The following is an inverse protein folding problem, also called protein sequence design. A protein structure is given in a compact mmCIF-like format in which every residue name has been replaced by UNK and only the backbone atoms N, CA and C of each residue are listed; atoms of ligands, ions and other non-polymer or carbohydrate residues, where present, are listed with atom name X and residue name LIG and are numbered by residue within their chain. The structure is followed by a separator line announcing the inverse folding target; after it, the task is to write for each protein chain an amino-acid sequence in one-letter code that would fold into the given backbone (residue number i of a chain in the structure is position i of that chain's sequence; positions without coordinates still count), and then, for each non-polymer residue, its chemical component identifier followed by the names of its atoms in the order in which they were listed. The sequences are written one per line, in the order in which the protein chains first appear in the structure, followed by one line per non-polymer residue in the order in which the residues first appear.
data_IF_599712262416
#
_entry.id   IF_599712262416
#
_cell.length_a   1.000
_cell.length_b   1.000
_cell.length_c   1.000
_cell.angle_alpha   90.00
_cell.angle_beta   90.00
_cell.angle_gamma   90.00
#
_symmetry.space_group_name_H-M   'P 1'
#
loop_
_entity.id
_entity.type
_entity.pdbx_description
1 polymer ?
#
# COMPACT_ATOMS: atom_id res chain seq x y z
N UNK A 1 -7.48 -11.38 -29.11
CA UNK A 1 -6.98 -12.65 -28.04
C UNK A 1 -8.07 -12.24 -27.15
N UNK A 2 -9.06 -13.18 -26.41
CA UNK A 2 -10.31 -13.05 -25.82
C UNK A 2 -9.57 -12.73 -24.63
N UNK A 3 -9.76 -11.96 -23.42
CA UNK A 3 -8.99 -11.59 -22.24
C UNK A 3 -9.80 -13.02 -21.40
N UNK A 4 -8.73 -13.96 -21.06
CA UNK A 4 -8.86 -15.29 -19.86
C UNK A 4 -10.07 -14.69 -18.81
N UNK A 5 -10.90 -16.28 -18.68
CA UNK A 5 -12.02 -15.83 -17.74
C UNK A 5 -11.87 -15.37 -16.04
N UNK A 6 -10.32 -15.28 -15.59
CA UNK A 6 -9.64 -15.02 -15.06
C UNK A 6 -9.47 -13.57 -14.69
N UNK A 7 -9.20 -13.00 -15.57
CA UNK A 7 -9.04 -11.61 -15.68
C UNK A 7 -10.38 -10.52 -16.14
N UNK A 8 -11.32 -11.63 -16.34
CA UNK A 8 -12.46 -10.88 -16.81
C UNK A 8 -13.05 -10.85 -14.72
N UNK A 9 -12.99 -11.73 -14.07
CA UNK A 9 -13.41 -11.67 -12.52
C UNK A 9 -13.05 -10.67 -11.96
N UNK A 10 -10.81 -10.73 -12.01
CA UNK A 10 -10.30 -9.63 -11.14
C UNK A 10 -10.72 -8.47 -11.85
N UNK A 11 -11.54 -8.24 -12.52
CA UNK A 11 -11.79 -6.96 -13.36
C UNK A 11 -13.00 -6.65 -12.51
N UNK A 12 -14.44 -7.55 -13.06
CA UNK A 12 -15.53 -7.38 -11.82
C UNK A 12 -15.31 -7.28 -10.80
N UNK A 13 -14.34 -7.63 -9.77
CA UNK A 13 -14.09 -7.58 -8.43
C UNK A 13 -13.54 -5.94 -8.15
N UNK A 14 -12.49 -5.84 -9.13
CA UNK A 14 -12.30 -4.56 -8.67
C UNK A 14 -12.80 -3.20 -9.06
N UNK A 15 -13.91 -3.47 -9.91
CA UNK A 15 -14.88 -2.74 -10.42
C UNK A 15 -15.93 -2.10 -9.03
N UNK A 16 -16.36 -3.86 -8.35
CA UNK A 16 -17.40 -3.73 -7.40
C UNK A 16 -16.61 -2.97 -6.39
N UNK A 17 -15.29 -3.13 -6.16
CA UNK A 17 -14.48 -2.59 -4.73
C UNK A 17 -14.72 -0.90 -4.97
N UNK A 18 -14.33 -0.33 -6.32
CA UNK A 18 -14.80 1.24 -6.77
C UNK A 18 -16.05 1.64 -6.32
N UNK A 19 -16.89 1.25 -6.85
CA UNK A 19 -18.20 1.29 -6.53
C UNK A 19 -18.51 1.47 -4.68
N UNK A 20 -18.11 0.28 -3.80
CA UNK A 20 -18.28 0.40 -2.52
C UNK A 20 -16.96 1.42 -1.87
N UNK A 21 -15.94 1.98 -2.55
CA UNK A 21 -15.22 2.67 -2.04
C UNK A 21 -15.89 3.83 -2.29
N UNK A 22 -16.64 4.45 -3.28
CA UNK A 22 -17.19 5.61 -3.72
C UNK A 22 -18.32 5.95 -2.14
N UNK A 23 -19.24 4.88 -2.01
CA UNK A 23 -20.19 4.94 -1.28
C UNK A 23 -20.23 5.03 -0.18
N UNK A 24 -18.80 4.65 0.39
CA UNK A 24 -18.29 4.91 1.73
C UNK A 24 -17.89 6.03 2.07
N UNK A 25 -17.54 7.07 1.31
CA UNK A 25 -17.62 8.03 1.97
C UNK A 25 -16.25 8.73 2.81
N UNK A 26 -15.57 7.94 2.89
CA UNK A 26 -14.70 8.10 4.33
C UNK A 26 -13.10 8.39 3.64
N UNK A 27 -12.79 9.51 4.31
CA UNK A 27 -11.61 10.03 3.74
C UNK A 27 -12.08 10.35 1.51
N UNK A 28 -11.65 11.81 1.75
CA UNK A 28 -11.31 12.09 0.34
C UNK A 28 -10.45 10.99 -0.03
N UNK A 29 -10.71 10.55 -0.70
CA UNK A 29 -9.83 9.68 -2.14
C UNK A 29 -8.57 10.30 -2.57
N UNK A 30 -7.43 10.53 -2.76
CA UNK A 30 -6.52 11.13 -3.33
C UNK A 30 -6.26 10.71 -4.52
N UNK A 31 -6.60 11.85 -5.43
CA UNK A 31 -6.41 11.85 -6.93
C UNK A 31 -4.95 11.21 -7.21
N UNK A 32 -4.02 11.71 -6.54
CA UNK A 32 -2.91 11.53 -7.06
C UNK A 32 -1.82 10.12 -6.44
N UNK A 33 -0.76 9.19 -7.26
CA UNK A 33 -0.32 8.29 -7.09
C UNK A 33 -0.27 8.10 -5.51
N UNK A 34 0.67 9.10 -4.82
CA UNK A 34 0.81 9.12 -3.49
C UNK A 34 -0.61 9.21 -2.61
N UNK A 35 -1.56 9.74 -3.01
CA UNK A 35 -2.24 8.72 -1.82
C UNK A 35 -3.10 7.95 -2.12
N UNK A 36 -3.09 7.77 -3.13
CA UNK A 36 -3.70 5.88 -3.49
C UNK A 36 -2.63 5.02 -2.86
N UNK A 37 -1.47 5.35 -2.94
CA UNK A 37 -0.77 4.08 -2.33
C UNK A 37 -0.49 4.48 -0.65
N UNK A 38 -1.70 5.71 0.43
CA UNK A 38 -1.74 5.47 1.59
C UNK A 38 -2.87 5.41 1.82
N UNK A 39 -3.94 5.13 0.85
CA UNK A 39 -5.21 4.58 0.61
C UNK A 39 -4.91 3.19 0.72
N UNK A 40 -4.39 2.94 0.07
CA UNK A 40 -4.10 1.16 -0.80
C UNK A 40 -3.70 0.43 0.83
N UNK A 41 -2.56 1.52 1.41
CA UNK A 41 -1.57 0.69 2.94
C UNK A 41 -3.04 0.59 4.12
N UNK A 42 -3.73 1.45 4.15
CA UNK A 42 -4.76 1.46 5.35
C UNK A 42 -5.88 0.64 4.83
N UNK A 43 -6.39 0.40 3.46
CA UNK A 43 -7.22 -0.52 3.10
C UNK A 43 -7.20 -1.87 3.39
N UNK A 44 -8.95 -2.30 4.11
CA UNK A 44 -8.83 -4.00 4.57
C UNK A 44 -9.73 -4.71 4.01
N UNK A 45 -10.42 -3.93 3.02
CA UNK A 45 -11.23 -4.75 2.12
C UNK A 45 -10.56 -5.32 0.76
N UNK A 46 -10.41 -6.91 0.45
CA UNK A 46 -10.15 -7.48 -0.67
C UNK A 46 -10.53 -6.75 -2.19
N UNK A 47 -10.93 -6.48 -2.23
CA UNK A 47 -12.29 -5.92 -3.57
C UNK A 47 -11.78 -4.62 -3.97
N UNK A 48 -11.48 -3.71 -3.02
CA UNK A 48 -11.49 -2.05 -2.78
C UNK A 48 -9.71 -2.13 -2.79
N UNK A 49 -9.10 -3.15 -2.30
CA UNK A 49 -7.62 -2.74 -2.09
C UNK A 49 -7.00 -3.16 -3.79
N UNK A 50 -7.89 -4.08 -4.44
CA UNK A 50 -7.97 -4.34 -5.53
C UNK A 50 -8.03 -3.30 -6.63
N UNK A 51 -8.86 -2.41 -6.38
CA UNK A 51 -9.32 -1.41 -6.89
C UNK A 51 -8.55 -0.06 -6.84
N UNK A 52 -7.76 0.42 -5.50
CA UNK A 52 -6.75 1.02 -5.42
C UNK A 52 -5.55 0.59 -5.99
N UNK A 53 -4.95 -0.72 -6.02
CA UNK A 53 -3.85 -1.14 -6.54
C UNK A 53 -3.60 -0.98 -8.28
N UNK A 54 -4.87 -1.24 -9.07
CA UNK A 54 -5.15 -0.35 -10.12
C UNK A 54 -4.94 0.73 -10.51
N UNK A 55 -5.30 1.96 -9.66
CA UNK A 55 -5.36 3.16 -9.41
C UNK A 55 -3.27 3.59 -9.76
N UNK A 56 -2.78 3.00 -8.75
CA UNK A 56 -1.17 2.97 -8.43
C UNK A 56 -0.64 2.43 -10.39
N UNK A 57 -1.02 1.94 -10.60
CA UNK A 57 -0.64 1.10 -11.86
C UNK A 57 -0.72 2.28 -13.05
N UNK A 58 -2.19 2.20 -12.76
CA UNK A 58 -2.50 3.52 -14.09
C UNK A 58 -2.18 4.82 -13.86
N UNK A 59 -2.00 5.41 -12.55
CA UNK A 59 -1.05 6.85 -12.19
C UNK A 59 0.18 6.35 -12.88
N UNK A 60 0.55 5.24 -12.60
CA UNK A 60 2.36 5.01 -12.40
C UNK A 60 2.53 5.70 -14.13
N UNK A 61 1.68 4.70 -14.94
CA UNK A 61 1.76 4.68 -16.16
C UNK A 61 1.49 5.78 -16.87
N UNK A 62 1.36 6.52 -16.62
CA UNK A 62 0.78 8.46 -16.75
C UNK A 62 1.81 9.55 -16.56
N UNK A 63 2.90 9.13 -15.36
CA UNK A 63 3.79 9.85 -14.67
C UNK A 63 4.67 10.55 -16.04
N UNK A 64 5.20 11.60 -15.85
CA UNK A 64 6.50 12.01 -16.84
C UNK A 64 7.68 11.65 -15.83
N UNK A 65 8.81 12.34 -16.46
CA UNK A 65 10.12 11.37 -15.56
C UNK A 65 10.36 12.07 -14.44
N UNK A 66 10.17 13.64 -14.25
CA UNK A 66 10.80 14.08 -12.73
C UNK A 66 9.13 14.04 -11.86
N UNK A 67 8.39 13.72 -13.02
CA UNK A 67 7.07 13.43 -11.49
C UNK A 67 7.33 11.60 -11.01
N UNK A 68 7.97 10.87 -11.54
CA UNK A 68 8.59 9.24 -11.47
C UNK A 68 9.37 9.67 -10.23
N UNK A 69 10.91 10.43 -10.66
CA UNK A 69 11.65 11.27 -9.61
C UNK A 69 10.97 11.16 -8.14
N UNK A 70 10.12 12.48 -8.09
CA UNK A 70 9.41 12.97 -6.83
C UNK A 70 8.65 12.04 -6.38
N UNK A 71 7.92 10.47 -7.36
CA UNK A 71 7.16 9.58 -6.12
C UNK A 71 8.17 8.55 -6.45
N UNK A 72 9.71 8.43 -6.73
CA UNK A 72 10.56 7.56 -5.98
C UNK A 72 10.99 8.77 -4.84
N UNK A 73 11.39 9.71 -4.36
CA UNK A 73 11.55 10.37 -3.30
C UNK A 73 10.56 10.18 -2.69
N UNK A 74 9.13 10.34 -2.66
CA UNK A 74 8.59 9.60 -1.83
C UNK A 74 8.26 8.36 -0.93
N UNK A 75 8.20 7.07 -2.01
CA UNK A 75 8.61 5.86 -1.64
C UNK A 75 10.21 6.08 -0.74
N UNK A 76 11.19 6.59 -0.67
CA UNK A 76 12.03 6.84 0.23
C UNK A 76 12.38 7.27 1.39
N UNK A 77 11.37 8.61 1.49
CA UNK A 77 11.21 9.51 2.48
C UNK A 77 9.92 8.81 3.41
N UNK A 78 9.02 9.40 2.75
CA UNK A 78 7.22 8.84 3.42
C UNK A 78 6.94 7.79 3.51
N UNK A 79 7.67 6.22 2.95
CA UNK A 79 7.34 5.21 2.92
C UNK A 79 8.66 4.61 3.79
N UNK A 80 9.12 5.12 4.30
CA UNK A 80 10.29 4.38 5.29
C UNK A 80 10.01 3.83 6.71
N UNK A 81 10.67 3.11 7.86
CA UNK A 81 10.05 2.74 8.42
C UNK A 81 10.29 3.51 9.30
N UNK A 82 9.37 4.03 10.65
CA UNK A 82 9.34 4.72 11.37
C UNK A 82 10.75 4.66 12.37
N UNK A 83 12.14 5.41 12.47
CA UNK A 83 12.79 5.22 13.29
C UNK A 83 12.63 5.61 14.64
N UNK A 84 11.51 6.00 15.32
CA UNK A 84 10.53 6.11 16.78
C UNK A 84 10.52 4.50 16.84
N UNK A 85 9.83 4.11 15.95
CA UNK A 85 9.28 2.83 16.17
C UNK A 85 10.28 1.68 16.56
N UNK A 86 11.24 1.75 15.59
CA UNK A 86 12.49 0.90 15.80
C UNK A 86 13.34 0.76 17.08
N UNK A 87 13.19 2.11 17.27
CA UNK A 87 14.34 2.46 18.43
C UNK A 87 13.53 2.13 20.07
N UNK A 88 12.12 2.00 19.90
CA UNK A 88 11.27 1.58 20.70
C UNK A 88 11.10 0.25 20.70
N UNK A 89 11.03 -0.29 19.81
CA UNK A 89 10.90 -1.70 19.51
C UNK A 89 12.06 -2.15 19.98
N UNK A 90 13.83 -1.59 19.36
CA UNK A 90 14.98 -2.74 20.18
C UNK A 90 14.92 -2.45 21.46
N UNK A 91 14.40 -1.79 22.10
CA UNK A 91 14.72 -1.15 23.47
C UNK A 91 13.86 -2.43 24.15
N UNK A 92 12.87 -2.39 23.90
CA UNK A 92 11.25 -3.44 24.70
C UNK A 92 12.25 -4.99 24.09
N UNK A 93 12.87 -5.38 22.87
CA UNK A 93 13.40 -6.91 22.66
C UNK A 93 14.49 -6.33 23.68
N UNK A 94 15.63 -5.66 24.23
CA UNK A 94 17.03 -5.59 24.40
C UNK A 94 16.77 -6.07 26.50
N UNK A 95 15.56 -5.17 26.56
CA UNK A 95 14.95 -5.43 27.75
C UNK A 95 14.59 -7.11 28.12
N UNK A 96 13.92 -7.44 27.48
CA UNK A 96 12.92 -8.54 27.59
C UNK A 96 12.73 -9.38 26.39
N UNK A 97 13.88 -10.68 25.71
CA UNK A 97 13.63 -11.11 24.58
C UNK A 97 12.92 -12.26 24.25
N UNK A 98 11.50 -11.26 24.19
CA UNK A 98 10.48 -12.67 23.97
C UNK A 98 10.34 -12.86 22.75
N UNK A 99 9.09 -13.80 22.09
CA UNK A 99 8.57 -14.01 20.51
C UNK A 99 7.90 -13.08 20.54
N UNK A 100 6.89 -12.56 21.68
CA UNK A 100 6.23 -10.75 21.34
C UNK A 100 7.31 -9.85 21.05
N UNK A 101 8.11 -9.50 21.92
CA UNK A 101 8.71 -8.64 21.25
C UNK A 101 9.93 -8.41 20.22
N UNK A 102 10.10 -9.95 19.96
CA UNK A 102 10.81 -9.92 18.84
C UNK A 102 9.84 -9.84 17.43
N UNK A 103 8.58 -10.00 17.39
CA UNK A 103 7.91 -9.69 16.68
C UNK A 103 7.00 -8.48 16.54
N UNK A 104 7.18 -7.75 17.31
CA UNK A 104 6.96 -5.92 17.58
C UNK A 104 8.17 -5.52 16.64
N UNK A 105 9.59 -5.89 17.06
CA UNK A 105 10.92 -5.39 16.60
C UNK A 105 10.97 -5.61 15.03
N UNK A 106 10.57 -6.69 14.88
CA UNK A 106 10.33 -7.76 13.19
C UNK A 106 9.54 -6.86 12.40
N UNK A 107 8.24 -6.03 13.36
CA UNK A 107 7.50 -5.09 11.86
C UNK A 107 7.77 -3.70 11.86
N UNK A 108 8.59 -3.05 14.11
CA UNK A 108 8.90 -2.01 13.02
C UNK A 108 10.15 -1.84 12.28
N UNK A 109 11.02 -2.78 11.77
CA UNK A 109 11.98 -2.53 10.99
C UNK A 109 11.57 -2.79 9.17
N UNK A 110 10.35 -3.18 9.08
CA UNK A 110 9.19 -3.33 8.42
C UNK A 110 8.76 -2.01 7.57
N UNK A 111 9.65 -1.80 6.21
CA UNK A 111 9.27 -0.42 5.69
C UNK A 111 8.02 -0.47 5.34
N UNK A 112 7.06 0.30 5.28
CA UNK A 112 5.83 0.70 4.93
C UNK A 112 5.64 0.51 3.36
N UNK A 113 6.94 0.55 2.47
CA UNK A 113 7.56 0.09 0.82
C UNK A 113 7.13 -0.63 0.52
N UNK A 114 7.42 -1.91 1.55
CA UNK A 114 7.50 -3.67 1.26
C UNK A 114 5.86 -4.14 1.34
N UNK A 115 5.19 -3.50 2.12
CA UNK A 115 3.72 -4.11 2.18
C UNK A 115 2.95 -3.56 1.12
N UNK A 116 3.28 -2.15 0.74
CA UNK A 116 2.84 -1.25 -0.24
C UNK A 116 3.03 -1.84 -1.87
N UNK A 117 4.38 -2.63 -1.77
CA UNK A 117 4.69 -3.61 -3.12
C UNK A 117 4.10 -5.01 -3.23
N UNK A 118 4.15 -5.37 -1.89
CA UNK A 118 2.98 -6.78 -2.13
C UNK A 118 1.64 -6.46 -2.15
N UNK A 119 0.99 -5.24 -1.78
CA UNK A 119 -0.33 -4.69 -2.19
C UNK A 119 -0.68 -4.29 -3.61
N UNK A 120 0.59 -3.63 -4.54
CA UNK A 120 0.16 -3.13 -6.15
C UNK A 120 0.74 -4.59 -6.64
N UNK A 121 1.30 -5.72 -6.38
CA UNK A 121 0.82 -6.89 -7.08
C UNK A 121 -0.38 -7.58 -7.55
N UNK A 122 -1.47 -7.48 -6.47
CA UNK A 122 -2.42 -7.92 -6.66
C UNK A 122 -3.36 -7.22 -7.81
N UNK A 123 -2.61 -5.71 -8.39
CA UNK A 123 -3.43 -4.75 -9.90
C UNK A 123 -3.77 -5.80 -10.47
#
# INVERSE_FOLDING_TARGET
MAPTFVSQLFNSIADTGRELLDLRGGKKTSHDIKGYCRDLLTQRGEASGMALARDVVEAWSRLEDEEKLDFLLFLHEEMAPDQEEIEEAVAAYHKEPTAENYSLLSAAIEAPRQELMRRISFA
#
